data_IF_445367501142
#
_entry.id   IF_445367501142
#
_cell.length_a   1.000
_cell.length_b   1.000
_cell.length_c   1.000
_cell.angle_alpha   90.00
_cell.angle_beta   90.00
_cell.angle_gamma   90.00
#
_symmetry.space_group_name_H-M   'P 1'
#
loop_
_entity.id
_entity.type
_entity.pdbx_description
1 polymer ?
#
# COMPACT_ATOMS: atom_id res chain seq x y z
N UNK A 1 -0.43 63.18 -43.05
CA UNK A 1 0.36 62.25 -43.52
C UNK A 1 -0.22 61.13 -42.36
N UNK A 2 -0.76 60.51 -42.38
CA UNK A 2 -1.55 59.77 -40.89
C UNK A 2 -0.62 58.06 -40.77
N UNK A 3 -0.13 58.18 -40.17
CA UNK A 3 0.43 56.53 -39.80
C UNK A 3 -0.45 55.43 -39.50
N UNK A 4 -0.87 54.25 -40.07
CA UNK A 4 -1.41 53.47 -39.15
C UNK A 4 -1.20 53.05 -38.01
N UNK A 5 -2.39 52.33 -37.42
CA UNK A 5 -2.05 51.71 -36.14
C UNK A 5 -1.47 50.36 -36.17
N UNK A 6 -0.35 50.10 -35.66
CA UNK A 6 -0.05 48.81 -35.20
C UNK A 6 -1.02 47.84 -34.49
N UNK A 7 -0.82 46.81 -35.50
CA UNK A 7 -1.86 45.75 -35.08
C UNK A 7 -1.21 44.96 -33.91
N UNK A 8 -1.83 44.68 -32.67
CA UNK A 8 -1.49 44.08 -31.25
C UNK A 8 -0.88 42.21 -32.15
N UNK A 9 0.37 41.74 -32.08
CA UNK A 9 0.33 40.62 -32.50
C UNK A 9 -0.77 40.01 -31.86
N UNK A 10 -1.06 39.01 -32.35
CA UNK A 10 -1.97 37.71 -31.76
C UNK A 10 -0.85 36.76 -31.29
N UNK A 11 -0.96 36.00 -29.91
CA UNK A 11 -0.09 34.67 -29.24
C UNK A 11 -1.06 33.67 -30.10
N UNK A 12 0.56 33.15 -30.78
CA UNK A 12 0.53 32.21 -31.02
C UNK A 12 0.23 30.93 -30.15
N UNK A 13 -1.05 30.09 -31.17
CA UNK A 13 -1.28 28.45 -30.54
C UNK A 13 -1.38 28.52 -29.05
N UNK A 14 -2.17 28.47 -28.81
CA UNK A 14 -2.73 27.75 -26.91
C UNK A 14 -2.94 26.54 -27.33
N UNK A 15 -1.37 25.67 -27.30
CA UNK A 15 -1.12 24.55 -26.84
C UNK A 15 -1.37 24.21 -25.90
N UNK A 16 -2.00 22.69 -25.49
CA UNK A 16 -2.34 22.37 -23.89
C UNK A 16 -0.62 22.18 -23.62
N UNK A 17 0.05 22.83 -22.51
CA UNK A 17 1.68 22.78 -22.70
C UNK A 17 1.66 21.11 -21.83
N UNK A 18 2.77 20.45 -22.50
CA UNK A 18 3.17 19.10 -22.57
C UNK A 18 2.80 18.28 -21.14
N UNK A 19 3.27 19.10 -20.26
CA UNK A 19 2.66 18.63 -18.99
C UNK A 19 0.90 18.00 -18.58
N UNK A 20 0.19 19.24 -18.90
CA UNK A 20 -1.04 18.90 -18.84
C UNK A 20 -1.63 17.88 -20.01
N UNK A 21 -1.02 17.76 -21.13
CA UNK A 21 -1.40 16.80 -22.52
C UNK A 21 -1.02 14.91 -21.49
N UNK A 22 -0.10 15.19 -20.85
CA UNK A 22 0.27 13.80 -20.72
C UNK A 22 0.13 13.60 -19.43
N UNK A 23 -0.70 14.49 -18.21
CA UNK A 23 -1.53 14.24 -17.10
C UNK A 23 -3.42 13.68 -17.64
N UNK A 24 -3.75 13.98 -18.84
CA UNK A 24 -4.86 14.18 -19.36
C UNK A 24 -5.05 12.87 -19.83
N UNK A 25 -4.08 12.22 -20.50
CA UNK A 25 -3.45 10.87 -21.13
C UNK A 25 -3.22 9.28 -19.95
N UNK A 26 -2.83 10.04 -18.87
CA UNK A 26 -2.70 9.63 -17.75
C UNK A 26 -4.34 8.98 -17.06
N UNK A 27 -4.62 10.54 -16.98
CA UNK A 27 -6.67 10.40 -16.20
C UNK A 27 -7.01 9.42 -17.08
N UNK A 28 -6.86 9.78 -18.59
CA UNK A 28 -8.19 9.09 -19.41
C UNK A 28 -7.59 7.29 -19.68
N UNK A 29 -6.43 7.02 -19.69
CA UNK A 29 -6.29 5.56 -19.66
C UNK A 29 -6.82 4.76 -18.33
N UNK A 30 -6.56 5.42 -17.05
CA UNK A 30 -7.00 4.71 -15.93
C UNK A 30 -8.62 4.94 -16.26
N UNK A 31 -9.05 5.97 -16.43
CA UNK A 31 -11.05 5.91 -16.45
C UNK A 31 -10.96 4.82 -17.90
N UNK A 32 -10.18 4.68 -18.65
CA UNK A 32 -10.86 3.82 -19.73
C UNK A 32 -10.33 2.42 -19.20
N UNK A 33 -9.52 2.28 -18.38
CA UNK A 33 -9.48 0.79 -17.67
C UNK A 33 -10.60 0.44 -16.80
N UNK A 34 -11.15 1.21 -16.13
CA UNK A 34 -12.08 1.72 -15.08
C UNK A 34 -13.77 1.17 -15.75
N UNK A 35 -14.33 2.31 -16.73
CA UNK A 35 -15.58 1.99 -17.82
C UNK A 35 -15.24 0.59 -17.88
N UNK A 36 -14.07 -0.24 -18.67
CA UNK A 36 -13.96 -1.52 -19.22
C UNK A 36 -14.39 -2.27 -18.61
N UNK A 37 -14.49 -2.43 -17.01
CA UNK A 37 -14.66 -3.79 -16.43
C UNK A 37 -15.87 -3.03 -15.16
N UNK A 38 -16.27 -1.94 -16.12
CA UNK A 38 -18.08 -1.36 -15.27
C UNK A 38 -18.85 -2.25 -14.86
N UNK A 39 -19.30 -3.63 -15.55
CA UNK A 39 -19.99 -4.77 -15.56
C UNK A 39 -19.80 -5.84 -14.66
N UNK A 40 -18.02 -5.86 -14.15
CA UNK A 40 -17.52 -6.87 -13.62
C UNK A 40 -16.40 -6.08 -12.37
N UNK A 41 -17.48 -5.34 -11.51
CA UNK A 41 -16.98 -4.07 -10.42
C UNK A 41 -15.50 -5.13 -9.68
N UNK A 42 -15.53 -6.22 -9.88
CA UNK A 42 -14.65 -6.97 -8.94
C UNK A 42 -13.05 -6.78 -9.57
N UNK A 43 -13.02 -6.80 -11.35
CA UNK A 43 -11.99 -7.00 -11.95
C UNK A 43 -11.49 -4.96 -11.69
N UNK A 44 -11.99 -4.32 -11.25
CA UNK A 44 -11.79 -2.93 -11.16
C UNK A 44 -10.35 -2.87 -10.87
N UNK A 45 -10.01 -3.38 -9.82
CA UNK A 45 -8.66 -3.18 -9.02
C UNK A 45 -7.54 -3.69 -9.53
N UNK A 46 -7.62 -4.80 -10.06
CA UNK A 46 -6.72 -5.79 -11.22
C UNK A 46 -6.12 -4.70 -12.56
N UNK A 47 -7.16 -4.21 -13.08
CA UNK A 47 -7.52 -3.02 -13.97
C UNK A 47 -7.07 -1.68 -14.27
N UNK A 48 -6.93 -1.61 -12.73
CA UNK A 48 -6.16 -0.64 -12.79
C UNK A 48 -4.67 -0.54 -12.54
N UNK A 49 -4.42 -1.43 -11.83
CA UNK A 49 -2.93 -2.04 -11.57
C UNK A 49 -2.21 -2.05 -13.26
N UNK A 50 -3.08 -3.19 -14.09
CA UNK A 50 -2.44 -2.93 -15.19
C UNK A 50 -2.53 -1.75 -16.01
N UNK A 51 -3.11 -0.76 -16.17
CA UNK A 51 -2.85 0.62 -16.61
C UNK A 51 -1.68 1.18 -15.96
N UNK A 52 -1.44 1.33 -14.61
CA UNK A 52 -0.23 1.57 -14.22
C UNK A 52 1.02 0.89 -14.88
N UNK A 53 1.09 -0.09 -15.28
CA UNK A 53 2.29 -0.74 -15.79
C UNK A 53 2.40 -0.68 -17.31
N UNK A 54 1.17 -0.18 -17.97
CA UNK A 54 0.90 0.05 -18.93
C UNK A 54 1.94 1.89 -19.39
N UNK A 55 1.63 2.60 -18.32
CA UNK A 55 1.69 3.69 -18.43
C UNK A 55 3.24 4.06 -17.89
N UNK A 56 4.25 3.26 -17.61
CA UNK A 56 5.10 3.22 -16.73
C UNK A 56 6.13 2.43 -17.25
N UNK A 57 7.41 2.74 -17.34
CA UNK A 57 8.23 1.47 -17.39
C UNK A 57 8.64 0.97 -15.92
N UNK A 58 7.71 0.10 -15.47
CA UNK A 58 7.68 -0.84 -14.79
C UNK A 58 7.57 -1.95 -14.55
N UNK A 59 7.90 -2.88 -14.50
CA UNK A 59 7.78 -4.35 -14.01
C UNK A 59 6.30 -4.79 -13.14
N UNK A 60 5.85 -4.17 -12.47
CA UNK A 60 4.97 -4.83 -11.44
C UNK A 60 3.83 -3.69 -10.69
N UNK A 61 3.05 -3.35 -10.38
CA UNK A 61 2.46 -2.31 -9.86
C UNK A 61 1.51 -3.17 -8.59
N UNK A 62 1.39 -2.45 -7.62
CA UNK A 62 0.64 -2.90 -6.57
C UNK A 62 -0.27 -1.82 -5.87
N UNK A 63 -1.24 -1.77 -5.35
CA UNK A 63 -2.48 -0.50 -4.65
C UNK A 63 -2.48 -1.65 -3.60
N UNK A 64 -1.97 -0.90 -2.40
CA UNK A 64 -2.56 -1.17 -1.31
C UNK A 64 -3.27 0.06 -0.16
N UNK A 65 -4.25 -0.46 0.99
CA UNK A 65 -5.10 0.18 1.63
C UNK A 65 -5.01 0.00 3.01
N UNK A 66 -4.87 1.13 3.75
CA UNK A 66 -4.91 1.21 5.71
C UNK A 66 -5.98 1.40 6.06
N UNK A 67 -6.43 0.56 6.79
CA UNK A 67 -7.88 1.03 7.47
C UNK A 67 -7.83 1.60 8.78
N UNK A 68 -6.90 2.79 8.70
CA UNK A 68 -7.10 2.89 9.99
C UNK A 68 -6.35 3.07 11.74
N UNK A 69 -6.14 1.51 11.48
CA UNK A 69 -5.29 0.91 13.03
C UNK A 69 -4.19 0.33 12.65
N UNK A 70 -3.53 0.48 11.76
CA UNK A 70 -2.03 -0.21 11.37
C UNK A 70 -2.20 -1.23 10.38
N UNK A 71 -3.29 -1.47 9.91
CA UNK A 71 -3.70 -2.81 9.35
C UNK A 71 -3.45 -2.32 7.54
N UNK A 72 -2.51 -2.69 6.92
CA UNK A 72 -2.68 -2.00 5.08
C UNK A 72 -2.43 -3.18 4.91
N UNK A 73 -3.50 -3.59 3.61
CA UNK A 73 -4.11 -4.66 2.96
C UNK A 73 -3.79 -4.50 1.36
N UNK A 74 -3.46 -5.38 0.19
CA UNK A 74 -3.15 -4.96 -0.60
C UNK A 74 -4.05 -4.87 -1.57
N UNK A 75 -4.96 -3.95 -2.25
CA UNK A 75 -6.29 -3.74 -3.08
C UNK A 75 -6.26 -4.64 -4.36
N UNK A 76 -4.80 -4.30 -4.93
CA UNK A 76 -4.76 -4.78 -5.60
C UNK A 76 -3.17 -5.19 -6.37
N UNK A 77 -2.72 -5.91 -7.17
CA UNK A 77 -1.52 -6.32 -7.79
C UNK A 77 -1.37 -6.43 -9.71
N UNK A 78 -0.65 -6.15 -10.40
CA UNK A 78 -0.28 -6.29 -11.52
C UNK A 78 -0.27 -7.85 -11.98
N UNK A 79 0.65 -8.55 -11.28
CA UNK A 79 0.86 -10.05 -11.18
C UNK A 79 1.40 -10.61 -9.94
N UNK A 80 2.14 -11.49 -10.06
CA UNK A 80 1.90 -12.37 -8.98
C UNK A 80 3.44 -11.81 -7.97
N UNK A 81 3.94 -11.30 -8.72
CA UNK A 81 5.50 -10.69 -7.65
C UNK A 81 5.20 -9.76 -7.44
N UNK A 82 4.42 -8.68 -7.83
CA UNK A 82 4.03 -7.60 -7.43
C UNK A 82 3.00 -7.27 -6.07
N UNK A 83 1.77 -8.72 -5.17
CA UNK A 83 1.35 -9.28 -4.91
C UNK A 83 1.86 -9.73 -3.94
N UNK A 84 3.02 -10.87 -4.11
CA UNK A 84 3.88 -11.63 -2.95
C UNK A 84 4.67 -10.06 -2.58
N UNK A 85 5.03 -8.81 -3.09
CA UNK A 85 5.99 -8.01 -2.70
C UNK A 85 5.49 -6.87 -1.48
N UNK A 86 3.66 -6.41 -2.07
CA UNK A 86 2.75 -6.04 -1.25
C UNK A 86 2.92 -7.05 0.04
N UNK A 87 2.54 -8.14 0.06
CA UNK A 87 2.02 -9.39 0.80
C UNK A 87 3.77 -9.25 1.63
N UNK A 88 4.59 -9.36 1.46
CA UNK A 88 5.60 -9.50 2.27
C UNK A 88 6.40 -8.05 2.73
N UNK A 89 6.02 -7.08 2.35
CA UNK A 89 5.87 -5.75 3.23
C UNK A 89 5.06 -5.57 4.17
N UNK A 90 3.81 -6.32 4.31
CA UNK A 90 2.53 -6.20 5.13
C UNK A 90 2.66 -6.98 6.58
N UNK A 91 3.33 -8.14 5.64
CA UNK A 91 4.05 -9.69 6.62
C UNK A 91 5.21 -9.40 7.63
N UNK A 92 6.23 -8.61 6.70
CA UNK A 92 7.11 -7.86 7.63
C UNK A 92 6.90 -6.44 8.61
N UNK A 93 5.53 -5.80 8.69
CA UNK A 93 5.35 -4.54 8.78
C UNK A 93 6.24 -3.55 8.80
N UNK A 94 7.38 -3.56 7.81
CA UNK A 94 8.76 -2.83 7.51
C UNK A 94 8.81 -2.81 5.92
N UNK A 95 9.10 -1.74 4.77
CA UNK A 95 9.37 -1.58 3.81
C UNK A 95 8.94 0.02 3.20
N UNK A 96 9.39 0.13 2.14
CA UNK A 96 8.95 1.42 1.26
C UNK A 96 7.76 1.40 2.01
N UNK A 97 6.85 1.16 1.50
CA UNK A 97 5.51 1.49 1.08
C UNK A 97 4.84 1.46 2.97
N UNK A 98 5.34 1.38 3.76
CA UNK A 98 5.19 1.51 5.49
C UNK A 98 6.10 2.64 5.42
N UNK A 99 7.04 3.14 5.19
CA UNK A 99 7.82 4.38 5.48
C UNK A 99 6.66 5.60 4.90
N UNK A 100 6.71 5.14 3.34
CA UNK A 100 5.96 6.39 2.87
C UNK A 100 4.41 6.86 3.54
N UNK A 101 3.63 5.40 4.01
CA UNK A 101 2.46 5.63 4.20
C UNK A 101 2.48 6.46 5.77
N UNK A 102 3.75 6.21 6.49
CA UNK A 102 3.52 6.88 8.03
C UNK A 102 4.49 8.85 7.73
N UNK A 103 5.34 8.85 6.58
CA UNK A 103 5.48 9.77 6.10
C UNK A 103 4.94 10.68 5.50
N UNK A 104 4.12 10.30 4.94
CA UNK A 104 2.82 10.96 3.98
C UNK A 104 3.24 11.40 2.53
N UNK A 105 4.57 10.77 2.45
CA UNK A 105 6.20 11.75 0.86
C UNK A 105 6.04 9.88 0.46
N UNK A 106 6.26 10.51 -1.10
CA UNK A 106 6.94 9.56 -1.78
C UNK A 106 8.48 8.75 -1.28
N UNK A 107 8.39 7.45 -1.21
CA UNK A 107 9.74 7.29 -0.67
C UNK A 107 10.11 6.11 -2.20
N UNK A 108 11.36 6.04 -2.35
CA UNK A 108 12.39 5.73 -3.13
C UNK A 108 13.31 4.86 -2.67
N UNK A 109 13.05 3.12 -2.93
CA UNK A 109 14.04 2.60 -3.10
C UNK A 109 15.08 2.13 -4.06
N UNK A 110 16.11 3.17 -4.56
CA UNK A 110 16.50 2.84 -5.84
C UNK A 110 17.25 1.34 -6.43
N UNK A 111 18.03 0.99 -4.62
CA UNK A 111 19.22 -0.17 -5.25
C UNK A 111 18.62 -0.55 -4.10
N UNK A 112 17.79 -2.01 -3.78
CA UNK A 112 17.95 -2.99 -3.37
C UNK A 112 18.62 -4.25 -3.44
N UNK A 113 19.55 -4.18 -3.78
CA UNK A 113 20.68 -4.73 -3.81
C UNK A 113 22.14 -4.69 -3.19
N UNK A 114 22.46 -3.27 -3.02
CA UNK A 114 23.20 -2.31 -2.34
C UNK A 114 22.78 -1.35 -1.94
N UNK A 115 24.06 -0.84 -0.77
CA UNK A 115 23.84 0.60 -0.28
C UNK A 115 22.97 1.24 0.55
N UNK A 116 22.32 2.31 0.94
CA UNK A 116 21.57 2.70 1.77
C UNK A 116 20.05 1.63 2.12
N UNK A 117 19.42 1.37 1.06
CA UNK A 117 18.36 0.55 0.89
C UNK A 117 18.13 -0.61 1.55
N UNK A 118 18.95 -1.33 0.99
CA UNK A 118 19.85 -2.67 2.01
C UNK A 118 19.83 -2.49 3.41
N UNK A 119 20.41 -1.61 3.85
CA UNK A 119 19.98 -1.37 4.90
C UNK A 119 19.27 -0.67 6.27
N UNK A 120 18.41 0.09 5.12
CA UNK A 120 16.86 0.30 5.80
C UNK A 120 15.94 -0.73 5.90
N UNK A 121 15.71 -1.65 4.39
CA UNK A 121 15.04 -2.86 4.80
C UNK A 121 15.31 -4.04 4.15
N UNK A 122 16.32 -4.82 5.02
CA UNK A 122 17.14 -5.69 4.81
C UNK A 122 16.66 -6.76 4.05
N UNK A 123 15.30 -7.35 4.86
CA UNK A 123 14.39 -8.16 4.65
C UNK A 123 13.96 -8.16 3.21
N UNK A 124 13.08 -7.16 3.61
CA UNK A 124 12.41 -6.51 1.77
C UNK A 124 13.45 -6.80 0.62
N UNK A 125 14.38 -5.72 0.78
CA UNK A 125 15.52 -6.10 -0.34
C UNK A 125 15.69 -7.15 -0.70
N UNK A 126 16.23 -7.83 0.45
CA UNK A 126 16.79 -9.31 -0.14
C UNK A 126 15.47 -10.14 -0.82
N UNK A 127 14.28 -10.24 -0.50
CA UNK A 127 13.49 -11.08 -0.90
C UNK A 127 13.43 -10.35 -2.31
N UNK A 128 13.26 -9.07 -2.35
CA UNK A 128 12.69 -8.85 -3.52
C UNK A 128 13.26 -8.65 -4.83
N UNK A 129 15.02 -8.79 -4.27
CA UNK A 129 16.32 -8.96 -5.44
C UNK A 129 15.92 -10.73 -5.61
N UNK A 130 15.60 -11.48 -4.72
CA UNK A 130 15.54 -12.54 -5.37
C UNK A 130 14.46 -12.68 -6.05
N UNK A 131 13.33 -12.25 -5.89
CA UNK A 131 12.28 -12.18 -7.24
C UNK A 131 12.27 -11.41 -8.40
N UNK A 132 14.02 -10.64 -8.47
CA UNK A 132 14.02 -9.86 -9.96
C UNK A 132 13.79 -8.33 -9.94
N UNK A 133 13.31 -7.62 -8.52
CA UNK A 133 13.11 -6.43 -8.53
C UNK A 133 14.11 -5.72 -7.49
N UNK A 134 14.60 -4.83 -8.14
CA UNK A 134 16.10 -4.19 -7.79
C UNK A 134 15.71 -2.80 -7.52
N UNK A 135 14.74 -2.41 -7.38
CA UNK A 135 13.91 -1.03 -7.00
C UNK A 135 12.26 -0.61 -7.08
N UNK A 136 12.00 0.36 -6.08
CA UNK A 136 10.57 0.39 -5.60
C UNK A 136 10.60 2.01 -5.80
N UNK A 137 9.00 2.27 -5.83
CA UNK A 137 9.04 3.95 -5.62
C UNK A 137 7.17 3.39 -4.88
N UNK A 138 7.52 3.72 -3.59
CA UNK A 138 6.43 3.27 -2.88
C UNK A 138 5.47 5.24 -3.05
N UNK A 139 4.32 5.75 -3.45
CA UNK A 139 3.83 6.39 -3.75
C UNK A 139 2.58 6.51 -2.34
N UNK A 140 2.24 7.20 -1.61
CA UNK A 140 0.91 7.89 -0.59
C UNK A 140 -0.10 8.28 -1.73
N UNK A 141 -1.41 7.49 -1.04
CA UNK A 141 -2.72 7.42 -1.70
C UNK A 141 -3.24 8.54 -1.06
N UNK A 142 -3.66 9.67 -0.84
CA UNK A 142 -4.30 10.47 0.17
C UNK A 142 -4.13 12.10 -0.51
N UNK A 143 -5.40 12.14 0.43
CA UNK A 143 -5.40 13.57 0.25
C UNK A 143 -5.20 14.69 1.66
N UNK A 144 -5.12 16.08 1.97
CA UNK A 144 -4.68 16.94 2.93
C UNK A 144 -3.68 16.14 4.00
N UNK A 145 -2.45 15.26 3.25
CA UNK A 145 -1.38 14.67 4.44
C UNK A 145 -2.25 13.64 4.52
N UNK A 146 -3.22 13.37 4.64
CA UNK A 146 -3.87 12.07 5.10
C UNK A 146 -3.82 11.15 4.33
N UNK A 147 -2.94 9.46 4.20
CA UNK A 147 -2.49 8.61 3.26
C UNK A 147 -3.42 7.35 3.53
N UNK A 148 -4.59 7.29 2.85
CA UNK A 148 -5.31 5.84 2.68
C UNK A 148 -4.58 4.61 2.61
N UNK A 149 -3.31 4.83 2.09
CA UNK A 149 -2.65 3.78 1.04
C UNK A 149 -1.64 4.08 0.24
N UNK A 150 -0.98 3.13 -0.33
CA UNK A 150 -0.18 2.82 -0.98
C UNK A 150 -0.17 2.69 -2.45
N UNK A 151 0.30 3.46 -3.67
CA UNK A 151 0.55 3.20 -4.81
C UNK A 151 2.09 2.28 -5.00
N UNK A 152 2.57 1.14 -5.38
CA UNK A 152 4.20 0.57 -5.55
C UNK A 152 4.43 0.34 -6.55
N UNK A 153 5.29 0.53 -6.99
CA UNK A 153 5.86 0.38 -8.58
C UNK A 153 7.22 -0.53 -8.77
N UNK A 154 7.12 -1.09 -9.16
CA UNK A 154 8.24 -1.91 -8.69
C UNK A 154 9.50 -2.00 -10.30
N UNK A 155 10.70 -1.79 -10.40
CA UNK A 155 11.62 -1.96 -11.52
C UNK A 155 12.10 -3.61 -11.32
N UNK A 156 12.49 -3.91 -12.34
CA UNK A 156 13.65 -4.87 -12.41
C UNK A 156 14.91 -4.54 -12.87
N UNK A 157 15.28 -3.13 -12.55
CA UNK A 157 16.40 -2.41 -12.67
C UNK A 157 17.00 -1.29 -11.57
N UNK A 158 18.54 -0.93 -11.31
CA UNK A 158 18.77 -0.37 -10.43
C UNK A 158 18.25 1.38 -11.07
N UNK A 159 18.09 2.07 -9.63
CA UNK A 159 17.47 3.69 -9.86
C UNK A 159 16.41 3.50 -10.75
N UNK A 160 15.90 2.95 -11.36
CA UNK A 160 14.00 2.66 -11.59
C UNK A 160 14.13 3.71 -12.93
N UNK A 161 12.62 4.45 -12.11
CA UNK A 161 11.35 5.73 -13.04
C UNK A 161 12.82 6.81 -13.41
N UNK A 162 13.06 7.11 -14.71
CA UNK A 162 13.82 8.89 -15.08
C UNK A 162 13.08 10.07 -14.11
N UNK A 163 13.29 11.03 -14.44
CA UNK A 163 13.13 12.46 -13.28
C UNK A 163 11.30 12.01 -14.80
N UNK A 164 11.02 12.00 -15.64
CA UNK A 164 10.31 12.31 -16.59
C UNK A 164 8.70 11.39 -16.35
N UNK A 165 9.49 9.83 -16.04
CA UNK A 165 8.56 8.98 -15.85
C UNK A 165 8.32 9.10 -14.36
N UNK A 166 9.23 9.49 -13.16
CA UNK A 166 8.48 10.06 -11.71
C UNK A 166 6.99 11.05 -11.98
N UNK A 167 7.22 11.60 -13.09
CA UNK A 167 6.66 12.72 -12.73
C UNK A 167 5.32 12.38 -13.55
N UNK A 168 5.42 11.64 -14.36
CA UNK A 168 4.38 10.69 -14.80
C UNK A 168 3.58 9.85 -13.88
N UNK A 169 4.21 9.26 -13.05
CA UNK A 169 4.30 8.21 -11.95
C UNK A 169 3.68 9.21 -10.69
N UNK A 170 3.38 10.34 -10.21
CA UNK A 170 2.90 11.09 -9.36
C UNK A 170 1.49 11.64 -9.78
N UNK A 171 1.23 11.44 -11.68
CA UNK A 171 -0.02 12.10 -12.23
C UNK A 171 -0.70 10.95 -11.98
N UNK A 172 -0.26 9.11 -12.07
CA UNK A 172 -1.23 8.33 -12.07
C UNK A 172 -1.41 8.05 -10.93
N UNK A 173 -0.44 8.08 -9.68
CA UNK A 173 -1.29 8.12 -8.39
C UNK A 173 -1.78 8.99 -7.65
N UNK A 174 -1.96 10.07 -8.59
CA UNK A 174 -3.29 11.18 -8.42
C UNK A 174 -4.40 10.89 -8.98
N UNK A 175 -4.80 10.39 -9.85
CA UNK A 175 -5.65 9.07 -10.61
C UNK A 175 -6.02 8.05 -9.67
N UNK A 176 -5.12 7.74 -9.18
CA UNK A 176 -5.35 6.35 -8.92
C UNK A 176 -6.28 6.50 -6.95
N UNK A 177 -5.89 7.95 -6.87
CA UNK A 177 -6.09 8.42 -5.58
C UNK A 177 -7.76 8.77 -5.87
N UNK A 178 -7.81 9.51 -6.72
CA UNK A 178 -9.59 9.75 -7.20
C UNK A 178 -10.25 8.49 -7.29
N UNK A 179 -10.05 7.44 -8.35
CA UNK A 179 -10.56 6.75 -8.25
C UNK A 179 -11.00 5.98 -6.85
N UNK A 180 -9.83 5.87 -6.34
CA UNK A 180 -10.03 5.36 -4.87
C UNK A 180 -11.40 6.45 -3.72
N UNK A 181 -11.31 7.29 -3.99
CA UNK A 181 -12.25 8.25 -3.64
C UNK A 181 -13.24 8.59 -3.90
N UNK A 182 -13.85 8.22 -5.57
CA UNK A 182 -14.83 8.36 -5.86
C UNK A 182 -15.79 6.73 -5.76
N UNK A 183 -15.21 5.32 -5.02
CA UNK A 183 -15.89 3.93 -4.99
C UNK A 183 -16.35 4.71 -3.62
N UNK A 184 -16.24 6.06 -2.31
CA UNK A 184 -16.52 6.04 -1.14
C UNK A 184 -18.00 6.36 -1.41
N UNK A 185 -18.79 5.83 -0.75
CA UNK A 185 -20.42 7.01 -0.15
C UNK A 185 -19.62 8.04 0.90
N UNK A 186 -20.11 9.52 0.17
CA UNK A 186 -19.33 10.48 0.68
C UNK A 186 -19.29 10.58 2.32
N UNK A 187 -18.21 11.05 2.49
CA UNK A 187 -17.36 11.11 4.12
C UNK A 187 -17.91 12.29 4.58
N UNK A 188 -18.54 12.30 5.94
CA UNK A 188 -18.69 13.17 6.92
C UNK A 188 -18.36 12.77 8.61
N UNK A 189 -16.96 13.01 8.37
CA UNK A 189 -16.32 12.99 9.47
C UNK A 189 -16.38 12.31 10.77
N UNK A 190 -16.94 11.15 10.96
CA UNK A 190 -16.95 10.24 12.16
C UNK A 190 -16.28 9.23 12.20
N UNK A 191 -15.71 8.85 13.18
CA UNK A 191 -14.95 7.40 13.36
C UNK A 191 -15.61 6.23 13.21
N UNK A 192 -17.04 6.32 13.01
CA UNK A 192 -18.19 4.97 12.81
C UNK A 192 -18.03 4.62 10.98
N UNK A 193 -18.12 5.72 10.56
CA UNK A 193 -18.10 5.88 8.93
C UNK A 193 -16.38 5.38 8.23
N UNK A 194 -15.04 5.84 9.42
CA UNK A 194 -14.26 5.24 8.94
C UNK A 194 -13.76 3.54 8.67
N UNK A 195 -14.59 3.00 9.44
CA UNK A 195 -14.93 1.49 9.51
C UNK A 195 -15.88 0.99 8.38
N UNK A 196 -16.89 1.85 7.77
CA UNK A 196 -17.46 1.80 6.80
C UNK A 196 -17.49 1.62 5.73
N UNK A 197 -16.17 2.43 5.66
CA UNK A 197 -15.27 2.91 4.40
C UNK A 197 -14.60 1.93 3.96
N UNK A 198 -14.40 1.69 5.22
CA UNK A 198 -13.07 -0.10 5.38
C UNK A 198 -14.01 -0.82 4.85
N UNK A 199 -14.96 -1.26 5.35
CA UNK A 199 -15.67 -2.40 4.82
C UNK A 199 -16.05 -2.67 3.77
N UNK A 200 -16.22 -1.46 2.95
CA UNK A 200 -16.66 -0.68 1.22
C UNK A 200 -15.80 -1.25 0.76
N UNK A 201 -14.41 -0.63 0.99
CA UNK A 201 -12.67 -1.53 0.43
C UNK A 201 -12.61 -3.06 0.21
N UNK A 202 -13.04 -3.31 1.86
CA UNK A 202 -12.64 -4.93 2.18
C UNK A 202 -14.41 -5.89 0.86
N UNK A 203 -15.10 -5.30 0.87
CA UNK A 203 -16.12 -5.82 0.25
C UNK A 203 -15.85 -5.73 -1.07
N UNK A 204 -14.62 -4.75 -1.59
CA UNK A 204 -14.60 -4.67 -3.22
C UNK A 204 -13.18 -5.58 -3.53
N UNK A 205 -12.72 -6.36 -2.23
CA UNK A 205 -11.54 -6.83 -1.97
C UNK A 205 -11.58 -8.15 -1.79
N UNK A 206 -10.57 -9.08 -2.28
CA UNK A 206 -10.70 -10.73 -2.77
C UNK A 206 -10.52 -11.14 -0.84
N UNK A 207 -11.22 -12.10 -1.15
CA UNK A 207 -11.39 -12.97 0.00
C UNK A 207 -10.22 -12.86 1.42
N UNK A 208 -8.97 -13.21 1.06
CA UNK A 208 -7.90 -12.82 1.87
C UNK A 208 -7.88 -11.88 2.80
N UNK A 209 -8.57 -10.75 2.09
CA UNK A 209 -8.00 -9.23 3.18
C UNK A 209 -9.69 -9.33 4.35
N UNK A 210 -10.49 -10.08 4.31
CA UNK A 210 -11.50 -10.15 5.40
C UNK A 210 -11.35 -11.29 6.28
N UNK A 211 -10.35 -11.93 5.79
CA UNK A 211 -10.19 -13.44 6.96
C UNK A 211 -8.56 -12.65 7.60
N UNK A 212 -7.89 -12.01 7.17
CA UNK A 212 -6.79 -10.98 8.10
C UNK A 212 -7.35 -10.30 9.79
N UNK A 213 -8.50 -9.11 9.12
CA UNK A 213 -9.27 -8.41 10.22
C UNK A 213 -9.90 -9.71 10.52
N UNK A 214 -10.98 -10.46 10.70
CA UNK A 214 -11.25 -11.59 11.61
C UNK A 214 -10.25 -12.20 12.63
N UNK A 215 -9.14 -12.92 11.86
CA UNK A 215 -8.08 -13.24 12.66
C UNK A 215 -7.87 -12.52 13.84
N UNK A 216 -6.94 -10.74 12.95
CA UNK A 216 -6.54 -10.24 14.09
C UNK A 216 -8.01 -9.66 15.14
N UNK A 217 -9.43 -9.48 14.73
CA UNK A 217 -9.97 -9.92 16.32
C UNK A 217 -10.10 -10.83 17.25
N UNK A 218 -10.16 -12.44 16.46
CA UNK A 218 -10.39 -13.34 17.26
C UNK A 218 -8.41 -13.26 18.14
N UNK A 219 -7.27 -12.71 17.69
CA UNK A 219 -6.04 -12.93 18.43
C UNK A 219 -6.41 -11.70 19.36
N UNK A 220 -6.98 -10.52 19.22
CA UNK A 220 -6.91 -9.63 20.33
C UNK A 220 -8.07 -10.31 21.44
N UNK A 221 -8.79 -10.55 21.17
CA UNK A 221 -9.56 -11.43 22.24
C UNK A 221 -9.02 -12.91 23.14
N UNK A 222 -8.20 -13.52 22.51
CA UNK A 222 -7.22 -14.37 22.69
C UNK A 222 -5.93 -14.08 24.00
N UNK A 223 -5.49 -12.72 23.94
CA UNK A 223 -4.92 -12.29 24.50
C UNK A 223 -4.85 -10.87 24.67
N UNK A 224 -5.27 -10.46 24.82
CA UNK A 224 -5.77 -9.39 25.51
C UNK A 224 -5.24 -8.21 24.88
N UNK A 225 -5.60 -7.44 24.03
CA UNK A 225 -4.42 -6.46 23.14
C UNK A 225 -4.98 -5.83 22.32
N UNK A 226 -4.85 -4.60 21.71
CA UNK A 226 -5.03 -4.07 20.63
C UNK A 226 -5.01 -4.51 19.04
N UNK A 227 -5.21 -3.76 18.55
CA UNK A 227 -5.65 -4.65 17.06
C UNK A 227 -4.26 -4.55 16.57
N UNK A 228 -3.13 -3.34 16.78
CA UNK A 228 -1.85 -3.20 16.28
C UNK A 228 -0.80 -4.20 16.91
N UNK A 229 -1.16 -4.24 18.28
CA UNK A 229 0.06 -5.32 18.92
C UNK A 229 -0.87 -7.07 18.23
N UNK A 230 -1.79 -7.26 18.27
CA UNK A 230 -2.36 -8.22 18.08
C UNK A 230 -1.98 -8.76 16.18
N UNK A 231 -1.85 -7.23 15.69
CA UNK A 231 -0.62 -8.13 13.62
C UNK A 231 0.54 -7.93 14.15
N UNK A 232 1.03 -7.14 15.14
CA UNK A 232 2.11 -7.45 15.25
C UNK A 232 3.00 -9.07 16.05
N UNK A 233 1.49 -9.58 16.74
CA UNK A 233 1.97 -11.15 16.97
C UNK A 233 2.14 -11.61 15.76
N UNK A 234 0.90 -11.72 15.41
CA UNK A 234 0.70 -12.06 14.09
C UNK A 234 1.44 -12.60 13.25
N UNK A 235 2.35 -11.23 13.01
CA UNK A 235 3.58 -10.99 11.87
C UNK A 235 4.51 -11.81 12.75
N UNK A 236 4.85 -11.52 13.67
CA UNK A 236 5.89 -12.29 13.99
C UNK A 236 6.00 -13.65 14.56
N UNK A 237 4.59 -14.41 14.57
CA UNK A 237 4.36 -15.33 14.01
C UNK A 237 4.62 -15.74 13.12
N UNK A 238 4.41 -15.51 12.08
CA UNK A 238 4.39 -15.81 10.37
C UNK A 238 6.06 -15.53 9.83
N UNK A 239 6.44 -14.67 10.58
CA UNK A 239 7.77 -14.21 10.20
C UNK A 239 8.62 -15.51 10.67
N UNK A 240 8.24 -16.04 11.92
CA UNK A 240 9.21 -17.22 12.86
C UNK A 240 8.65 -18.05 12.08
N UNK A 241 7.94 -18.50 11.55
CA UNK A 241 7.63 -19.57 11.06
C UNK A 241 7.98 -20.13 9.08
N UNK A 242 7.93 -18.84 8.89
CA UNK A 242 8.26 -18.32 7.29
C UNK A 242 7.02 -18.69 6.58
N UNK A 243 6.23 -18.17 7.09
CA UNK A 243 4.58 -18.20 6.77
C UNK A 243 4.45 -16.76 6.41
N UNK A 244 2.98 -16.63 5.55
CA UNK A 244 2.18 -15.19 5.25
C UNK A 244 1.65 -14.97 6.34
N UNK A 245 1.12 -13.66 6.46
CA UNK A 245 0.04 -13.42 7.59
C UNK A 245 -1.46 -13.32 7.10
N UNK A 246 -1.47 -13.56 6.11
CA UNK A 246 -2.90 -14.33 5.55
C UNK A 246 -2.66 -15.76 5.90
N UNK A 247 -1.96 -16.72 5.58
CA UNK A 247 -1.30 -17.78 5.70
C UNK A 247 -1.90 -18.13 7.41
N UNK A 248 -1.28 -17.32 7.85
CA UNK A 248 -1.34 -17.18 9.77
C UNK A 248 -2.39 -16.74 10.02
N UNK A 249 -3.57 -15.95 9.82
CA UNK A 249 -4.87 -15.66 9.27
C UNK A 249 -5.82 -16.84 9.38
N UNK A 250 -5.77 -17.48 8.42
CA UNK A 250 -6.73 -18.75 7.95
C UNK A 250 -6.54 -19.88 8.78
N UNK A 251 -5.35 -20.32 9.60
CA UNK A 251 -5.15 -21.01 10.55
C UNK A 251 -6.07 -20.29 11.83
N UNK A 252 -5.95 -19.27 12.36
CA UNK A 252 -6.47 -18.55 13.29
C UNK A 252 -7.71 -18.99 12.89
N UNK A 253 -8.47 -18.60 11.96
CA UNK A 253 -9.87 -18.55 11.66
C UNK A 253 -10.67 -19.89 11.50
N UNK A 254 -9.36 -21.07 10.92
CA UNK A 254 -9.58 -22.53 11.38
C UNK A 254 -9.14 -22.86 12.45
N UNK A 255 -9.16 -22.19 13.83
CA UNK A 255 -8.96 -22.52 14.83
C UNK A 255 -7.98 -23.65 15.06
N UNK A 256 -6.96 -23.77 14.37
CA UNK A 256 -5.98 -24.53 14.22
C UNK A 256 -4.27 -23.59 14.75
N UNK A 257 -4.49 -22.60 14.60
CA UNK A 257 -3.38 -21.86 15.46
C UNK A 257 -4.12 -20.90 16.13
N UNK A 258 -3.73 -20.65 17.99
CA UNK A 258 -4.21 -19.51 19.00
C UNK A 258 -2.67 -19.34 19.36
N UNK A 259 -3.54 -17.94 20.04
CA UNK A 259 -2.59 -17.07 20.40
C UNK A 259 -2.54 -17.05 22.27
N UNK A 260 -1.42 -17.31 22.78
CA UNK A 260 -1.43 -17.16 24.31
C UNK A 260 -0.58 -16.02 24.90
N UNK A 261 -1.57 -15.23 25.76
CA UNK A 261 -0.64 -14.58 26.75
C UNK A 261 0.65 -15.08 27.32
N UNK A 262 1.87 -14.37 27.15
CA UNK A 262 2.91 -14.40 28.13
C UNK A 262 2.98 -14.73 28.91
N UNK A 263 3.63 -16.04 29.71
CA UNK A 263 3.49 -15.83 31.20
C UNK A 263 3.27 -14.81 31.78
N UNK A 264 2.71 -13.94 32.93
CA UNK A 264 3.67 -12.64 33.77
C UNK A 264 4.85 -12.95 34.06
N UNK A 265 5.64 -12.22 33.53
CA UNK A 265 6.99 -12.62 34.38
C UNK A 265 7.97 -11.90 35.81
N UNK A 266 6.28 -12.07 36.88
CA UNK A 266 6.32 -11.57 38.20
C UNK A 266 5.68 -12.33 38.87
N UNK A 267 6.14 -13.64 39.03
CA UNK A 267 5.81 -14.20 40.11
C UNK A 267 6.70 -15.22 40.74
N UNK A 268 7.84 -15.23 40.75
CA UNK A 268 9.14 -15.89 41.37
C UNK A 268 10.00 -14.99 42.35
N UNK A 269 9.82 -14.17 43.46
CA UNK A 269 10.39 -13.14 44.50
C UNK A 269 9.61 -13.53 45.74
N UNK A 270 8.95 -13.77 45.63
CA UNK A 270 7.92 -14.42 46.95
C UNK A 270 8.28 -15.10 47.40
N UNK A 271 8.88 -16.28 47.67
CA UNK A 271 9.45 -17.49 48.19
C UNK A 271 10.75 -17.90 48.88
N UNK A 272 10.91 -17.30 49.57
CA UNK A 272 12.07 -17.08 50.48
C UNK A 272 12.36 -16.29 51.68
N UNK A 273 11.64 -15.83 52.49
CA UNK A 273 11.78 -15.79 53.85
C UNK A 273 10.83 -16.56 54.59
N UNK A 274 11.51 -17.99 54.46
CA UNK A 274 11.61 -19.05 55.85
C UNK A 274 12.97 -18.68 56.58
N UNK A 275 13.19 -18.79 57.29
CA UNK A 275 13.84 -19.45 58.99
C UNK A 275 15.31 -18.89 59.10
N UNK A 276 15.37 -18.11 59.95
CA UNK A 276 16.96 -17.76 60.66
C UNK A 276 16.82 -16.46 62.04
N UNK A 277 16.44 -17.20 62.72
CA UNK A 277 16.88 -16.48 64.08
C UNK A 277 15.83 -16.43 64.26
#
# INVERSE_FOLDING_TARGET
MTMPPEQPEQPDGGGVPPDVRDRLRVTDALAAAARGVRDEPERMPAALCAACVRLLPVTGASVSISGGRGVQMTWCASDRVAARLAELQYTLGDGPCQTALEQGAPVIAADLTAGRDTRRWPVFAHEAAEMGVLAVFSLPLGVSGAAVGTLDLYCDRVGGLSEPDLRTALWVRDAVTYALMSVQPAYDGTEDEAEEAVASWVEASEADHTEVYQAVGMVMVQIDVDPEQALDRMRARAFAEGRTVSQVAREVLARRLRFRPEPDGRDDDQGRDGDRS
#
